data_IF_415699752502
#
_entry.id   IF_415699752502
#
_cell.length_a   1.000
_cell.length_b   1.000
_cell.length_c   1.000
_cell.angle_alpha   90.00
_cell.angle_beta   90.00
_cell.angle_gamma   90.00
#
_symmetry.space_group_name_H-M   'P 1'
#
loop_
_entity.id
_entity.type
_entity.pdbx_description
1 polymer ?
#
# COMPACT_ATOMS: atom_id res chain seq x y z
N UNK A 1 -31.47 39.83 -53.80
CA UNK A 1 -31.27 38.04 -53.84
C UNK A 1 -29.76 38.05 -53.96
N UNK A 2 -29.12 38.38 -52.94
CA UNK A 2 -28.46 37.27 -51.95
C UNK A 2 -27.65 38.18 -51.05
N UNK A 3 -28.11 38.44 -49.62
CA UNK A 3 -28.06 38.25 -48.78
C UNK A 3 -28.37 36.55 -48.20
N UNK A 4 -27.24 36.68 -47.13
CA UNK A 4 -27.06 35.47 -46.84
C UNK A 4 -25.68 34.31 -47.18
N UNK A 5 -24.66 35.38 -46.93
CA UNK A 5 -23.37 34.78 -46.70
C UNK A 5 -22.18 35.24 -46.70
N UNK A 6 -21.99 35.58 -45.32
CA UNK A 6 -20.75 36.40 -44.82
C UNK A 6 -21.41 36.63 -43.38
N UNK A 7 -20.92 36.82 -42.51
CA UNK A 7 -19.59 35.78 -41.90
C UNK A 7 -20.13 35.17 -40.45
N UNK A 8 -20.64 34.63 -39.94
CA UNK A 8 -20.69 34.37 -38.51
C UNK A 8 -19.11 33.46 -38.29
N UNK A 9 -18.31 34.32 -38.30
CA UNK A 9 -16.97 33.46 -37.19
C UNK A 9 -16.59 35.40 -36.33
N UNK A 10 -17.26 35.02 -34.80
CA UNK A 10 -16.57 35.64 -34.00
C UNK A 10 -14.93 35.36 -33.74
N UNK A 11 -14.39 36.39 -34.03
CA UNK A 11 -12.86 36.14 -33.83
C UNK A 11 -12.92 35.58 -32.35
N UNK A 12 -12.30 34.24 -31.98
CA UNK A 12 -12.26 34.34 -30.20
C UNK A 12 -11.12 35.18 -30.04
N UNK A 13 -11.46 35.86 -28.76
CA UNK A 13 -10.98 36.41 -28.03
C UNK A 13 -9.45 36.00 -27.21
N UNK A 14 -8.49 36.23 -27.42
CA UNK A 14 -6.87 35.87 -26.51
C UNK A 14 -7.59 34.78 -25.85
N UNK A 15 -8.74 35.42 -24.89
CA UNK A 15 -9.05 35.35 -23.54
C UNK A 15 -9.99 33.46 -23.74
N UNK A 16 -10.54 33.66 -24.92
CA UNK A 16 -11.49 32.19 -25.39
C UNK A 16 -10.45 31.31 -25.85
N UNK A 17 -9.54 31.29 -26.58
CA UNK A 17 -8.24 30.77 -27.22
C UNK A 17 -7.56 30.15 -25.78
N UNK A 18 -7.23 30.80 -24.69
CA UNK A 18 -6.69 30.26 -23.41
C UNK A 18 -7.33 29.56 -22.58
N UNK A 19 -8.75 29.70 -22.12
CA UNK A 19 -9.42 29.30 -21.72
C UNK A 19 -9.74 27.52 -22.08
N UNK A 20 -9.81 27.74 -23.96
CA UNK A 20 -10.10 26.13 -24.68
C UNK A 20 -9.41 25.59 -24.35
N UNK A 21 -7.65 25.96 -24.31
CA UNK A 21 -6.49 25.39 -24.37
C UNK A 21 -6.12 24.63 -22.93
N UNK A 22 -6.42 25.60 -21.75
CA UNK A 22 -6.53 24.88 -20.59
C UNK A 22 -7.89 24.12 -20.16
N UNK A 23 -8.60 24.23 -20.77
CA UNK A 23 -9.89 23.34 -20.35
C UNK A 23 -9.33 21.76 -21.34
N UNK A 24 -8.49 22.06 -22.44
CA UNK A 24 -8.59 20.94 -23.18
C UNK A 24 -7.63 20.28 -22.57
N UNK A 25 -6.50 20.83 -21.93
CA UNK A 25 -5.27 20.42 -20.89
C UNK A 25 -5.75 19.69 -19.55
N UNK A 26 -6.51 19.80 -19.26
CA UNK A 26 -7.46 19.30 -18.05
C UNK A 26 -7.81 17.91 -18.49
N UNK A 27 -8.92 18.23 -19.49
CA UNK A 27 -9.44 17.37 -20.11
C UNK A 27 -8.48 15.94 -20.53
N UNK A 28 -7.50 16.17 -20.91
CA UNK A 28 -6.31 15.76 -21.36
C UNK A 28 -5.85 14.66 -19.89
N UNK A 29 -5.32 15.38 -18.95
CA UNK A 29 -5.19 15.15 -17.75
C UNK A 29 -6.41 14.04 -17.57
N UNK A 30 -7.05 14.14 -17.07
CA UNK A 30 -7.90 13.67 -16.36
C UNK A 30 -8.46 12.39 -17.26
N UNK A 31 -8.42 12.61 -18.87
CA UNK A 31 -8.92 11.18 -19.31
C UNK A 31 -7.42 9.91 -19.16
N UNK A 32 -6.00 10.88 -19.48
CA UNK A 32 -4.69 10.08 -18.87
C UNK A 32 -4.82 9.26 -17.26
N UNK A 33 -5.68 9.97 -16.55
CA UNK A 33 -6.10 9.63 -15.16
C UNK A 33 -6.65 8.47 -14.58
N UNK A 34 -8.40 8.46 -15.65
CA UNK A 34 -8.78 7.55 -15.39
C UNK A 34 -8.47 5.98 -16.07
N UNK A 35 -7.50 6.19 -16.97
CA UNK A 35 -7.03 5.63 -17.89
C UNK A 35 -5.78 4.47 -16.80
N UNK A 36 -5.23 5.35 -15.92
CA UNK A 36 -3.87 4.26 -14.98
C UNK A 36 -4.63 3.56 -14.21
N UNK A 37 -4.34 1.79 -14.93
CA UNK A 37 -4.69 0.54 -14.61
C UNK A 37 -3.48 0.09 -13.87
N UNK A 38 -3.69 -0.62 -12.68
CA UNK A 38 -3.12 -0.98 -11.54
C UNK A 38 -2.84 -2.93 -12.85
N UNK A 39 -1.21 -3.26 -12.35
CA UNK A 39 -0.79 -4.42 -13.06
C UNK A 39 0.48 -4.96 -12.01
N UNK A 40 0.05 -5.89 -11.78
CA UNK A 40 1.04 -7.28 -10.56
C UNK A 40 2.28 -7.31 -11.82
N UNK A 41 1.99 -6.77 -13.21
CA UNK A 41 3.58 -7.22 -13.90
C UNK A 41 4.68 -6.63 -14.12
N UNK A 42 4.65 -5.32 -13.75
CA UNK A 42 5.65 -4.26 -13.56
C UNK A 42 6.96 -5.00 -12.88
N UNK A 43 8.63 -4.09 -13.11
CA UNK A 43 9.93 -4.21 -12.56
C UNK A 43 9.73 -3.68 -11.26
N UNK A 44 9.20 -4.47 -10.44
CA UNK A 44 8.74 -4.08 -8.89
C UNK A 44 10.36 -4.03 -8.07
N UNK A 45 10.22 -2.93 -6.84
CA UNK A 45 11.32 -2.91 -5.78
C UNK A 45 11.24 -4.61 -4.95
N UNK A 46 12.57 -4.87 -4.74
CA UNK A 46 12.83 -6.07 -4.16
C UNK A 46 12.14 -6.56 -2.85
N UNK A 47 11.73 -5.72 -2.19
CA UNK A 47 10.63 -5.53 -0.91
C UNK A 47 9.40 -5.67 -1.08
N UNK A 48 9.26 -5.74 -2.64
CA UNK A 48 7.42 -5.78 -3.00
C UNK A 48 7.36 -6.14 -4.05
N UNK A 49 8.38 -7.72 -4.65
CA UNK A 49 8.20 -7.97 -5.85
C UNK A 49 7.58 -9.12 -5.61
N UNK A 50 7.69 -9.97 -4.31
CA UNK A 50 6.92 -11.33 -4.11
C UNK A 50 5.52 -11.01 -3.70
N UNK A 51 4.24 -11.52 -4.27
CA UNK A 51 3.21 -11.58 -3.39
C UNK A 51 2.77 -12.32 -2.78
N UNK A 52 2.19 -11.72 -1.89
CA UNK A 52 1.33 -13.14 -0.89
C UNK A 52 0.56 -13.55 -1.70
N UNK A 53 -0.04 -14.97 -0.88
CA UNK A 53 -1.47 -15.40 -1.33
C UNK A 53 -1.76 -16.07 -0.37
N UNK A 54 -3.15 -16.67 -0.11
CA UNK A 54 -3.65 -17.01 1.44
C UNK A 54 -4.87 -18.03 0.92
N UNK A 55 -5.20 -18.56 1.36
CA UNK A 55 -6.15 -19.91 1.28
C UNK A 55 -6.73 -20.04 2.91
N UNK A 56 -8.00 -20.18 2.71
CA UNK A 56 -8.75 -20.83 4.06
C UNK A 56 -9.38 -21.95 3.62
N UNK A 57 -9.14 -22.97 4.58
CA UNK A 57 -9.49 -24.09 4.79
C UNK A 57 -10.02 -24.07 6.32
N UNK A 58 -11.39 -24.08 6.58
CA UNK A 58 -12.40 -23.91 7.97
C UNK A 58 -11.90 -23.26 8.66
N UNK A 59 -11.01 -23.51 9.64
CA UNK A 59 -10.52 -22.83 10.77
C UNK A 59 -8.84 -22.40 10.35
N UNK A 60 -8.08 -22.91 9.72
CA UNK A 60 -6.72 -23.23 8.74
C UNK A 60 -6.70 -22.26 7.93
N UNK A 61 -5.74 -20.99 7.50
CA UNK A 61 -5.42 -20.12 7.04
C UNK A 61 -3.95 -20.54 6.82
N UNK A 62 -3.47 -21.35 5.08
CA UNK A 62 -2.21 -20.92 5.10
C UNK A 62 -1.85 -19.76 4.34
N UNK A 63 -1.23 -19.22 4.13
CA UNK A 63 -0.07 -17.85 3.64
C UNK A 63 0.92 -18.34 3.21
N UNK A 64 0.90 -17.99 2.11
CA UNK A 64 2.59 -18.11 1.27
C UNK A 64 3.24 -16.69 0.51
N UNK A 65 4.45 -16.82 0.73
CA UNK A 65 5.32 -15.81 0.70
C UNK A 65 5.33 -14.71 1.44
N UNK A 66 5.09 -15.25 2.98
CA UNK A 66 5.28 -14.29 3.96
C UNK A 66 6.52 -13.87 4.26
N UNK A 67 7.05 -12.53 3.94
CA UNK A 67 8.26 -11.92 3.87
C UNK A 67 8.47 -11.62 5.53
N UNK A 68 10.11 -12.13 5.49
CA UNK A 68 11.10 -12.33 6.60
C UNK A 68 12.56 -12.22 6.03
N UNK A 69 12.48 -10.28 5.84
CA UNK A 69 13.74 -9.77 5.31
C UNK A 69 14.80 -9.80 5.97
N UNK A 70 16.31 -9.92 6.04
CA UNK A 70 17.41 -10.11 6.77
C UNK A 70 18.43 -8.75 6.52
N UNK A 71 17.71 -7.48 7.20
CA UNK A 71 19.03 -6.38 7.26
C UNK A 71 20.18 -6.37 7.56
N UNK A 72 20.67 -5.55 6.70
CA UNK A 72 21.77 -5.29 7.13
C UNK A 72 22.35 -3.41 7.41
N UNK A 73 21.17 -2.76 6.62
CA UNK A 73 20.81 -1.65 6.48
C UNK A 73 19.28 -1.59 5.82
N UNK A 74 19.13 -0.57 5.65
CA UNK A 74 17.38 -0.09 5.15
C UNK A 74 17.44 -0.69 3.23
N UNK A 75 19.00 -0.33 2.60
CA UNK A 75 19.00 -0.90 1.98
C UNK A 75 19.65 -2.01 1.16
N UNK A 76 20.36 -3.04 2.11
CA UNK A 76 21.13 -4.03 2.03
C UNK A 76 20.81 -4.91 3.13
N UNK A 77 19.91 -5.90 2.14
CA UNK A 77 19.09 -6.81 2.73
C UNK A 77 18.85 -8.61 1.93
N UNK A 78 18.94 -9.44 2.89
CA UNK A 78 18.79 -10.95 1.91
C UNK A 78 17.35 -10.89 1.93
N UNK A 79 16.69 -11.01 0.86
CA UNK A 79 15.29 -11.49 0.54
C UNK A 79 15.23 -13.09 0.96
N UNK A 80 14.31 -13.04 1.99
CA UNK A 80 13.47 -14.44 2.31
C UNK A 80 12.10 -14.41 2.76
N UNK A 81 11.94 -15.98 2.31
CA UNK A 81 10.24 -15.72 2.42
C UNK A 81 10.02 -17.37 2.92
N UNK A 82 8.73 -17.19 3.58
CA UNK A 82 8.14 -18.64 4.21
C UNK A 82 6.82 -19.04 3.92
N UNK A 83 6.47 -19.82 3.88
CA UNK A 83 4.57 -20.87 4.03
C UNK A 83 4.23 -20.71 5.52
N UNK A 84 3.18 -20.60 5.93
CA UNK A 84 2.83 -20.77 7.26
C UNK A 84 0.63 -21.43 7.42
N UNK A 85 0.75 -22.43 8.22
CA UNK A 85 -0.32 -22.16 8.11
C UNK A 85 -0.60 -21.66 10.09
N UNK A 86 -1.89 -21.26 9.39
CA UNK A 86 -2.35 -20.18 10.78
C UNK A 86 -3.94 -20.23 11.18
N UNK A 87 -4.01 -21.55 12.68
CA UNK A 87 -4.97 -22.08 13.21
C UNK A 87 -6.09 -20.51 13.96
N UNK A 88 -6.69 -20.08 13.24
CA UNK A 88 -7.92 -19.40 14.04
C UNK A 88 -8.69 -19.35 15.32
N UNK A 89 -8.05 -20.34 16.09
CA UNK A 89 -8.86 -20.78 17.37
C UNK A 89 -7.61 -20.60 18.29
N UNK A 90 -5.93 -20.27 17.87
CA UNK A 90 -4.93 -20.22 18.37
C UNK A 90 -5.19 -18.43 18.19
N UNK A 91 -5.55 -17.86 17.60
CA UNK A 91 -5.55 -16.17 17.27
C UNK A 91 -5.79 -15.33 18.82
N UNK A 92 -4.98 -14.95 19.59
CA UNK A 92 -5.01 -14.35 21.35
C UNK A 92 -5.09 -12.92 21.05
N UNK A 93 -5.23 -12.42 19.80
CA UNK A 93 -5.21 -10.72 19.96
C UNK A 93 -4.37 -10.38 18.57
N UNK A 94 -4.73 -8.67 18.65
CA UNK A 94 -3.85 -8.12 17.24
C UNK A 94 -3.73 -6.65 18.37
N UNK A 95 -2.40 -6.23 17.54
CA UNK A 95 -1.87 -5.40 18.31
C UNK A 95 -1.60 -4.11 16.67
N UNK A 96 -1.75 -3.12 17.01
CA UNK A 96 -2.15 -2.20 16.36
C UNK A 96 -0.69 -1.54 16.31
N UNK A 97 0.42 -1.28 15.46
CA UNK A 97 1.66 -0.38 15.56
C UNK A 97 1.46 1.09 14.36
N UNK A 98 1.59 1.38 15.59
CA UNK A 98 1.83 2.89 14.48
C UNK A 98 3.54 3.54 14.30
N UNK A 99 3.23 3.94 13.26
CA UNK A 99 5.13 4.50 12.84
C UNK A 99 4.82 5.47 12.32
N UNK A 100 5.75 6.71 12.70
CA UNK A 100 5.88 8.48 12.74
C UNK A 100 6.91 8.89 12.00
N UNK A 101 7.49 8.87 10.96
CA UNK A 101 8.55 9.47 10.40
C UNK A 101 8.83 11.07 9.79
N UNK A 102 6.80 11.74 9.89
CA UNK A 102 6.76 12.80 9.01
C UNK A 102 5.99 13.85 9.95
N UNK A 103 6.92 13.75 11.54
CA UNK A 103 5.46 14.42 12.40
C UNK A 103 4.48 13.24 13.21
N UNK A 104 4.09 13.96 14.24
CA UNK A 104 3.52 13.52 14.71
C UNK A 104 1.73 13.42 14.54
N UNK A 105 1.84 14.18 13.44
CA UNK A 105 0.41 13.91 12.89
C UNK A 105 -0.35 13.06 11.58
N UNK A 106 0.65 12.36 11.31
CA UNK A 106 0.33 11.53 10.63
C UNK A 106 1.28 10.32 10.90
N UNK A 107 0.34 8.71 11.08
CA UNK A 107 1.19 7.55 11.31
C UNK A 107 1.04 6.62 9.89
N UNK A 108 1.65 6.07 9.87
CA UNK A 108 1.52 4.21 9.00
C UNK A 108 1.07 4.09 9.60
N UNK A 109 0.04 3.17 9.97
CA UNK A 109 -0.73 2.20 10.70
C UNK A 109 -0.40 0.81 9.94
N UNK A 110 -0.23 -0.17 10.75
CA UNK A 110 0.00 -1.42 10.53
C UNK A 110 -0.70 -2.44 11.72
N UNK A 111 -0.97 -3.68 11.30
CA UNK A 111 -1.33 -4.86 12.08
C UNK A 111 -0.63 -6.20 12.42
N UNK A 112 -0.39 -6.17 13.56
CA UNK A 112 0.24 -7.83 14.49
C UNK A 112 -0.74 -8.62 14.59
N UNK A 113 -0.98 -9.76 14.16
CA UNK A 113 -1.91 -11.01 14.62
C UNK A 113 -1.25 -11.96 15.49
N UNK A 114 -1.56 -11.71 16.80
CA UNK A 114 -0.77 -12.82 18.09
C UNK A 114 -1.16 -14.48 17.73
N UNK A 115 -0.87 -15.11 17.13
CA UNK A 115 -1.02 -16.85 17.49
C UNK A 115 -0.20 -17.36 18.81
N UNK A 116 0.20 -17.06 19.77
CA UNK A 116 0.74 -17.19 20.61
C UNK A 116 2.26 -17.93 20.53
N UNK A 117 2.81 -17.91 21.51
CA UNK A 117 4.00 -19.02 21.35
C UNK A 117 5.01 -17.84 20.23
N UNK A 118 5.64 -16.70 20.51
CA UNK A 118 5.80 -16.50 19.71
C UNK A 118 5.45 -15.96 18.07
N UNK A 119 4.52 -16.62 17.86
CA UNK A 119 3.75 -16.31 16.26
C UNK A 119 3.27 -15.17 15.90
N UNK A 120 3.92 -14.47 15.61
CA UNK A 120 3.19 -13.86 14.87
C UNK A 120 3.18 -13.20 13.26
N UNK A 121 2.20 -12.79 12.82
CA UNK A 121 2.12 -12.31 11.16
C UNK A 121 1.59 -10.44 11.52
N UNK A 122 2.56 -10.10 10.64
CA UNK A 122 2.48 -8.57 10.82
C UNK A 122 1.65 -8.29 9.08
N UNK A 123 0.78 -7.51 9.22
CA UNK A 123 0.06 -6.98 7.65
C UNK A 123 0.10 -5.63 7.45
N UNK A 124 0.71 -5.30 7.03
CA UNK A 124 1.03 -3.54 6.25
C UNK A 124 0.08 -3.49 4.80
N UNK A 125 -0.66 -2.73 4.89
CA UNK A 125 -0.88 -1.81 3.65
C UNK A 125 0.08 -1.27 3.01
N UNK A 126 1.08 -0.81 2.27
CA UNK A 126 1.83 -0.35 1.52
C UNK A 126 1.36 0.14 0.28
N UNK A 127 2.21 1.48 0.05
CA UNK A 127 2.59 1.49 -1.63
C UNK A 127 3.73 0.55 -2.71
N UNK A 128 2.78 -0.13 -3.48
CA UNK A 128 4.21 -0.90 -4.09
C UNK A 128 4.79 0.20 -5.34
N UNK A 129 6.12 0.19 -5.18
CA UNK A 129 6.64 0.86 -5.85
C UNK A 129 7.93 0.29 -7.22
N UNK A 130 7.79 0.64 -8.32
CA UNK A 130 8.39 0.28 -9.15
C UNK A 130 10.18 0.41 -9.07
N UNK A 131 11.21 0.08 -9.82
CA UNK A 131 12.65 -0.38 -9.68
C UNK A 131 12.86 1.45 -9.86
N UNK A 132 13.98 2.33 -8.81
CA UNK A 132 14.17 3.56 -9.45
C UNK A 132 13.53 4.45 -8.78
N UNK A 133 12.25 3.92 -8.46
CA UNK A 133 11.37 4.87 -7.96
C UNK A 133 11.74 5.27 -6.55
N UNK A 134 11.82 6.92 -6.15
CA UNK A 134 11.85 7.35 -4.54
C UNK A 134 10.50 7.54 -4.65
N UNK A 135 9.95 7.53 -2.69
CA UNK A 135 8.69 8.10 -2.20
C UNK A 135 8.65 9.32 -2.34
N UNK A 136 6.98 9.46 -2.62
CA UNK A 136 6.87 10.96 -3.27
C UNK A 136 5.06 10.99 -2.53
N UNK A 137 5.16 11.54 -1.33
CA UNK A 137 3.54 11.79 -0.59
C UNK A 137 3.07 12.53 -1.85
N UNK A 138 3.09 12.97 -2.40
CA UNK A 138 2.37 13.94 -3.61
C UNK A 138 1.75 12.58 -4.61
N UNK A 139 2.87 11.88 -4.85
CA UNK A 139 2.46 10.52 -6.21
C UNK A 139 1.84 9.45 -5.22
N UNK A 140 1.50 9.99 -4.14
CA UNK A 140 0.82 8.60 -2.75
C UNK A 140 -1.01 9.35 -2.92
N UNK A 141 -0.75 10.37 -3.11
CA UNK A 141 -2.15 10.99 -3.30
C UNK A 141 -2.92 10.97 -4.76
N UNK A 142 -1.97 10.75 -5.51
CA UNK A 142 -2.70 11.38 -6.96
C UNK A 142 -2.96 9.52 -7.11
N UNK A 143 -3.08 8.28 -6.87
CA UNK A 143 -3.47 7.10 -7.12
C UNK A 143 -2.43 6.43 -7.98
N UNK A 144 -1.27 6.74 -8.05
CA UNK A 144 -0.14 6.21 -8.64
C UNK A 144 0.73 4.89 -7.90
N UNK A 145 0.75 4.83 -6.76
CA UNK A 145 1.53 3.41 -6.11
C UNK A 145 -0.37 2.61 -6.02
N UNK A 146 0.20 1.06 -6.62
CA UNK A 146 -0.50 0.29 -6.44
C UNK A 146 -0.52 0.03 -4.75
N UNK A 147 -1.76 -0.16 -4.05
CA UNK A 147 -1.94 -1.00 -2.39
C UNK A 147 -1.83 -2.11 -3.23
N UNK A 148 -0.56 -2.43 -2.20
CA UNK A 148 -0.01 -4.06 -1.78
C UNK A 148 0.03 -4.58 -0.62
N UNK A 149 -0.53 -5.49 0.37
CA UNK A 149 -0.50 -6.23 1.43
C UNK A 149 0.96 -6.49 1.91
N UNK A 150 1.61 -5.88 2.55
CA UNK A 150 3.25 -6.66 3.17
C UNK A 150 3.06 -7.61 3.99
N UNK A 151 2.64 -8.84 3.40
CA UNK A 151 2.64 -9.72 4.71
C UNK A 151 3.78 -10.29 5.25
N UNK A 152 4.14 -10.62 6.01
CA UNK A 152 5.89 -10.28 7.14
C UNK A 152 5.59 -10.81 7.91
N UNK A 153 7.02 -11.98 8.88
CA UNK A 153 7.54 -11.50 9.90
C UNK A 153 7.31 -10.25 10.75
N UNK A 154 6.57 -10.34 12.21
CA UNK A 154 6.86 -9.06 12.46
C UNK A 154 7.76 -8.66 13.03
N UNK A 155 9.55 -9.29 12.69
CA UNK A 155 10.92 -9.25 13.26
C UNK A 155 11.33 -8.92 11.61
N UNK A 156 10.59 -8.55 10.81
CA UNK A 156 11.03 -8.06 9.51
C UNK A 156 10.40 -6.47 9.27
N UNK A 157 9.23 -6.37 9.67
CA UNK A 157 8.37 -5.18 9.22
C UNK A 157 8.93 -4.10 10.86
N UNK A 158 8.57 -4.61 11.93
CA UNK A 158 8.90 -3.44 12.62
C UNK A 158 10.30 -3.76 12.64
N UNK A 159 11.14 -4.27 12.57
CA UNK A 159 13.15 -4.09 13.00
C UNK A 159 13.33 -3.45 11.87
N UNK A 160 12.81 -3.23 10.48
CA UNK A 160 13.34 -2.42 9.86
C UNK A 160 12.99 -0.86 10.22
N UNK A 161 11.54 -0.21 10.46
CA UNK A 161 11.49 0.86 10.96
C UNK A 161 12.30 1.01 12.16
N UNK A 162 12.48 0.37 12.82
CA UNK A 162 13.45 0.67 14.66
C UNK A 162 14.82 0.40 14.71
N UNK A 163 15.76 0.45 13.34
CA UNK A 163 16.66 -0.32 13.45
C UNK A 163 17.65 -0.01 12.43
N UNK A 164 16.88 0.63 11.49
CA UNK A 164 17.73 0.35 9.49
C UNK A 164 17.06 1.96 9.48
N UNK A 165 16.12 2.12 9.30
CA UNK A 165 15.45 3.34 8.69
C UNK A 165 15.98 4.73 9.65
N UNK A 166 16.71 5.58 9.52
CA UNK A 166 17.32 6.40 10.31
C UNK A 166 17.26 7.88 9.72
N UNK A 167 17.04 8.17 9.01
CA UNK A 167 16.76 9.51 7.79
C UNK A 167 15.39 9.57 6.98
N UNK A 168 14.28 10.12 7.50
CA UNK A 168 14.32 10.73 8.73
C UNK A 168 14.12 9.15 9.85
N UNK A 169 14.55 9.01 11.20
CA UNK A 169 13.92 8.31 12.47
C UNK A 169 12.83 7.88 12.32
N UNK A 170 12.40 6.88 12.22
CA UNK A 170 10.94 6.28 12.69
C UNK A 170 10.50 6.15 14.39
N UNK A 171 9.57 6.90 14.81
CA UNK A 171 8.74 6.23 15.96
C UNK A 171 8.19 5.46 15.75
N UNK A 172 8.56 4.19 16.67
CA UNK A 172 7.48 2.99 16.79
C UNK A 172 6.69 2.84 17.66
N UNK A 173 5.20 2.87 17.97
CA UNK A 173 4.49 2.17 19.08
C UNK A 173 3.67 1.24 18.47
N UNK A 174 3.80 0.53 19.43
CA UNK A 174 2.48 -0.70 19.52
C UNK A 174 2.17 -1.06 20.70
N UNK A 175 0.60 -0.97 19.72
CA UNK A 175 -0.85 -0.61 20.90
C UNK A 175 -1.28 -2.02 21.11
N UNK A 176 -1.35 -2.61 22.09
CA UNK A 176 -2.36 -3.75 22.72
C UNK A 176 -4.01 -3.76 22.62
N UNK A 177 -4.68 -3.93 21.39
CA UNK A 177 -6.37 -3.56 21.34
C UNK A 177 -6.39 -4.54 22.24
N UNK A 178 -8.09 -4.02 22.95
CA UNK A 178 -9.11 -4.55 24.06
C UNK A 178 -10.04 -4.89 23.21
N UNK A 179 -9.70 -6.21 21.94
CA UNK A 179 -11.53 -6.26 21.42
C UNK A 179 -11.63 -7.86 21.82
N UNK A 180 -13.05 -8.41 21.24
CA UNK A 180 -13.51 -9.35 21.31
C UNK A 180 -12.43 -10.36 20.12
N UNK A 181 -12.08 -11.43 20.52
CA UNK A 181 -11.26 -11.89 19.92
C UNK A 181 -12.19 -12.99 18.52
N UNK A 182 -13.75 -12.93 18.43
CA UNK A 182 -14.53 -12.93 17.40
C UNK A 182 -14.55 -11.51 16.68
N UNK A 183 -14.18 -10.56 16.97
CA UNK A 183 -13.72 -9.66 16.03
C UNK A 183 -12.71 -9.57 15.67
N UNK A 184 -11.52 -10.10 16.44
CA UNK A 184 -10.00 -9.77 15.86
C UNK A 184 -9.89 -10.75 14.79
N UNK A 185 -10.74 -12.23 14.89
CA UNK A 185 -10.74 -13.54 13.60
C UNK A 185 -11.59 -13.10 12.23
N UNK A 186 -12.37 -12.16 12.38
CA UNK A 186 -12.82 -11.10 11.78
C UNK A 186 -12.36 -10.32 10.94
N UNK A 187 -11.70 -9.76 11.71
CA UNK A 187 -11.06 -8.61 10.70
C UNK A 187 -9.46 -9.11 10.12
N UNK A 188 -8.82 -10.42 10.92
CA UNK A 188 -7.79 -11.16 10.37
C UNK A 188 -8.20 -11.86 8.93
N UNK A 189 -9.67 -12.37 8.92
CA UNK A 189 -10.33 -12.88 7.87
C UNK A 189 -10.75 -11.97 6.57
N UNK A 190 -10.41 -10.96 6.79
CA UNK A 190 -10.68 -9.32 6.05
C UNK A 190 -9.74 -9.25 5.16
N UNK A 191 -8.48 -9.06 5.99
CA UNK A 191 -7.24 -9.12 5.63
C UNK A 191 -6.89 -10.46 4.39
N UNK A 192 -7.46 -11.39 5.09
CA UNK A 192 -6.94 -12.20 4.43
C UNK A 192 -7.38 -12.78 2.77
N UNK A 193 -9.04 -12.47 2.74
CA UNK A 193 -9.63 -12.28 1.58
C UNK A 193 -8.98 -10.64 0.81
N UNK A 194 -8.89 -9.61 0.96
CA UNK A 194 -7.95 -8.83 0.44
C UNK A 194 -6.70 -9.50 -0.08
N UNK A 195 -5.94 -10.26 0.79
CA UNK A 195 -4.10 -9.92 -0.28
C UNK A 195 -4.57 -10.98 -1.79
N UNK A 196 -5.51 -11.30 -1.75
CA UNK A 196 -5.84 -12.10 -2.86
C UNK A 196 -6.59 -11.44 -3.96
N UNK A 197 -6.56 -10.46 -4.17
CA UNK A 197 -7.51 -9.00 -4.96
C UNK A 197 -7.17 -8.52 -5.11
#
# INVERSE_FOLDING_TARGET
MSTIMSKFLKRATFKNVVLLMVGLFITAIFIWYCNLKPSNNRDWQTDVAVLPEATINGNLVTIRNIRNFDYRTELDYTPAYYDKQFDLNKLRGVDLVATYWMGPAIAHIFLSFDFGDNDHVAISIEARKEKGEAYSTLKGFFRQYELYYVVADERDLIRLRTNYRRDPPEQVYVYRTHSALNSDKKLFLEYIKKINT
#
